data_IF_425135976063
#
_entry.id   IF_425135976063
#
_cell.length_a   1.000
_cell.length_b   1.000
_cell.length_c   1.000
_cell.angle_alpha   90.00
_cell.angle_beta   90.00
_cell.angle_gamma   90.00
#
_symmetry.space_group_name_H-M   'P 1'
#
loop_
_entity.id
_entity.type
_entity.pdbx_description
1 polymer ?
#
# COMPACT_ATOMS: atom_id res chain seq x y z
N UNK A 1 9.95 -15.55 14.49
CA UNK A 1 10.42 -14.57 14.72
C UNK A 1 10.29 -13.42 13.90
N UNK A 2 9.64 -13.29 12.92
CA UNK A 2 10.02 -12.31 11.99
C UNK A 2 9.75 -10.98 12.04
N UNK A 3 10.98 -10.40 12.02
CA UNK A 3 11.15 -8.71 12.70
C UNK A 3 10.02 -7.74 11.69
N UNK A 4 9.06 -7.38 12.09
CA UNK A 4 8.28 -6.33 10.57
C UNK A 4 9.20 -5.59 10.30
N UNK A 5 9.12 -5.00 8.95
CA UNK A 5 9.50 -3.93 8.37
C UNK A 5 8.56 -2.74 8.93
N UNK A 6 9.34 -1.70 10.05
CA UNK A 6 8.85 -0.36 9.80
C UNK A 6 9.12 0.60 8.58
N UNK A 7 7.46 1.38 8.31
CA UNK A 7 7.81 1.98 7.15
C UNK A 7 7.20 3.59 7.54
N UNK A 8 8.10 4.54 6.89
CA UNK A 8 7.26 5.37 7.06
C UNK A 8 6.94 6.40 5.77
N UNK A 9 5.60 6.58 6.06
CA UNK A 9 4.90 7.28 4.47
C UNK A 9 4.51 8.74 4.46
N UNK A 10 5.31 9.68 3.92
CA UNK A 10 4.58 10.78 3.72
C UNK A 10 3.70 11.01 2.63
N UNK A 11 3.05 11.30 3.29
CA UNK A 11 1.82 11.61 2.66
C UNK A 11 0.93 13.10 3.16
N UNK A 12 -0.47 13.94 2.19
CA UNK A 12 -0.86 14.56 2.26
C UNK A 12 -1.77 14.71 3.90
N UNK A 13 -1.59 15.61 4.69
CA UNK A 13 -2.34 15.79 5.77
C UNK A 13 -3.80 15.65 5.74
N UNK A 14 -4.22 15.66 4.85
CA UNK A 14 -5.57 15.30 4.10
C UNK A 14 -5.39 13.74 4.02
N UNK A 15 -5.20 13.03 3.46
CA UNK A 15 -5.05 11.75 2.87
C UNK A 15 -4.83 11.25 3.61
N UNK A 16 -4.00 11.27 5.03
CA UNK A 16 -3.33 10.72 6.20
C UNK A 16 -4.29 10.10 7.07
N UNK A 17 -5.67 10.90 7.08
CA UNK A 17 -6.50 10.13 7.78
C UNK A 17 -7.01 9.11 7.30
N UNK A 18 -7.54 9.04 5.50
CA UNK A 18 -8.06 8.11 4.87
C UNK A 18 -7.58 7.18 4.75
N UNK A 19 -5.91 7.01 4.68
CA UNK A 19 -4.72 6.17 4.51
C UNK A 19 -5.56 5.20 5.60
N UNK A 20 -4.83 6.08 6.87
CA UNK A 20 -4.99 5.19 8.12
C UNK A 20 -6.29 4.27 8.43
N UNK A 21 -7.42 4.73 8.59
CA UNK A 21 -8.66 4.56 8.40
C UNK A 21 -8.39 3.04 7.73
N UNK A 22 -8.52 3.25 6.49
CA UNK A 22 -8.35 1.76 5.09
C UNK A 22 -6.90 0.78 5.59
N UNK A 23 -5.87 1.08 6.43
CA UNK A 23 -4.86 0.25 7.23
C UNK A 23 -5.63 -0.42 7.93
N UNK A 24 -6.13 0.30 8.97
CA UNK A 24 -6.92 -0.99 10.21
C UNK A 24 -7.77 -1.36 9.61
N UNK A 25 -8.92 -1.00 8.38
CA UNK A 25 -9.36 -2.00 8.05
C UNK A 25 -9.33 -3.05 6.95
N UNK A 26 -7.76 -3.24 6.84
CA UNK A 26 -6.95 -4.37 6.38
C UNK A 26 -6.23 -5.30 7.57
N UNK A 27 -6.66 -4.98 8.30
CA UNK A 27 -5.65 -5.09 9.92
C UNK A 27 -4.31 -5.06 9.27
N UNK A 28 -3.77 -4.15 8.85
CA UNK A 28 -2.57 -3.36 9.11
C UNK A 28 -2.23 -2.72 10.22
N UNK A 29 -1.12 -2.89 10.77
CA UNK A 29 -0.64 -2.30 11.79
C UNK A 29 -0.23 -1.08 11.66
N UNK A 30 -0.39 0.08 11.89
CA UNK A 30 -0.21 1.21 11.58
C UNK A 30 -0.77 2.63 12.52
N UNK A 31 0.13 3.75 13.00
CA UNK A 31 0.20 4.76 13.59
C UNK A 31 0.54 6.09 13.08
N UNK A 32 0.08 7.11 13.38
CA UNK A 32 0.04 8.55 13.13
C UNK A 32 0.91 9.21 14.00
N UNK A 33 2.14 9.28 14.29
CA UNK A 33 2.80 10.14 15.31
C UNK A 33 2.61 11.72 15.13
N UNK A 34 2.61 12.94 15.94
CA UNK A 34 2.31 14.23 15.87
C UNK A 34 3.21 14.51 14.98
N UNK A 35 4.70 13.73 14.50
CA UNK A 35 5.45 14.56 13.43
C UNK A 35 4.93 14.14 11.52
N UNK A 36 3.13 14.22 11.96
CA UNK A 36 3.41 14.14 10.62
C UNK A 36 3.09 13.05 9.74
N UNK A 37 4.08 12.01 9.82
CA UNK A 37 4.19 11.26 9.63
C UNK A 37 3.21 9.97 9.38
N UNK A 38 2.50 9.12 8.54
CA UNK A 38 2.15 7.72 8.66
C UNK A 38 2.73 6.54 8.88
N UNK A 39 3.41 6.13 10.21
CA UNK A 39 3.73 4.92 10.62
C UNK A 39 3.25 3.29 10.10
N UNK A 40 3.93 2.52 9.44
CA UNK A 40 2.98 1.14 9.23
C UNK A 40 4.14 -0.01 9.08
N UNK A 41 3.65 -0.71 9.65
CA UNK A 41 4.52 -2.56 10.08
C UNK A 41 4.27 -3.15 9.27
N UNK A 42 5.13 -3.77 8.33
CA UNK A 42 4.61 -4.65 7.36
C UNK A 42 5.24 -6.06 7.67
N UNK A 43 4.56 -7.52 8.09
CA UNK A 43 4.69 -8.44 8.35
C UNK A 43 5.38 -8.85 7.74
N UNK A 44 4.36 -9.28 6.27
CA UNK A 44 4.47 -10.17 4.93
C UNK A 44 4.43 -9.17 3.91
N UNK A 45 4.78 -9.96 2.41
CA UNK A 45 4.88 -9.17 1.35
C UNK A 45 3.87 -8.81 1.09
N UNK A 46 2.89 -9.57 1.23
CA UNK A 46 0.96 -8.88 1.11
C UNK A 46 0.91 -7.37 1.58
N UNK A 47 1.61 -7.16 3.10
CA UNK A 47 1.05 -5.97 3.39
C UNK A 47 1.68 -4.63 2.56
N UNK A 48 2.80 -4.63 2.21
CA UNK A 48 3.53 -4.27 1.53
C UNK A 48 2.86 -3.91 0.21
N UNK A 49 1.70 -5.00 -0.45
CA UNK A 49 1.01 -4.71 -1.69
C UNK A 49 0.09 -3.73 -1.66
N UNK A 50 -0.70 -4.32 -0.11
CA UNK A 50 -1.77 -3.50 0.17
C UNK A 50 -1.61 -2.34 0.89
N UNK A 51 -0.38 -1.62 1.09
CA UNK A 51 -0.20 -0.95 1.68
C UNK A 51 0.11 0.47 0.31
N UNK A 52 0.90 -0.08 -0.50
CA UNK A 52 1.42 0.86 -1.85
C UNK A 52 -0.25 0.99 -2.50
N UNK A 53 -0.93 -0.19 -2.62
CA UNK A 53 -2.32 0.27 -3.15
C UNK A 53 -3.46 1.19 -2.84
N UNK A 54 -3.13 0.91 -1.33
CA UNK A 54 -3.84 2.13 -0.41
C UNK A 54 -3.47 2.95 -0.63
N UNK A 55 -2.42 3.36 -0.35
CA UNK A 55 -1.37 4.66 -0.43
C UNK A 55 -1.72 5.50 -2.04
N UNK A 56 -1.41 4.76 -3.16
CA UNK A 56 -1.85 4.91 -4.57
C UNK A 56 -3.33 5.53 -4.91
N UNK A 57 -4.30 4.51 -3.93
CA UNK A 57 -5.80 5.26 -3.77
C UNK A 57 -6.21 6.79 -4.14
N UNK A 58 -5.57 7.11 -2.80
CA UNK A 58 -5.64 8.72 -2.72
C UNK A 58 -4.27 9.63 -3.18
N UNK A 59 -3.28 9.22 -3.88
CA UNK A 59 -2.41 10.06 -4.30
C UNK A 59 -2.06 10.18 -5.87
N UNK A 60 -2.53 8.73 -6.23
CA UNK A 60 -2.14 9.07 -8.11
C UNK A 60 -3.75 9.17 -8.59
N UNK A 61 -3.58 9.74 -9.96
CA UNK A 61 -4.66 9.69 -10.94
C UNK A 61 -5.42 8.84 -11.05
N UNK A 62 -6.57 8.62 -11.51
CA UNK A 62 -7.73 7.36 -12.15
C UNK A 62 -7.02 6.63 -13.24
N UNK A 63 -6.20 7.46 -14.13
CA UNK A 63 -5.14 7.18 -15.02
C UNK A 63 -4.19 6.04 -14.74
N UNK A 64 -3.41 6.66 -14.15
CA UNK A 64 -2.53 5.51 -13.11
C UNK A 64 -2.60 4.67 -12.43
N UNK A 65 -3.82 4.75 -11.84
CA UNK A 65 -4.36 3.65 -11.21
C UNK A 65 -4.69 2.34 -12.01
N UNK A 66 -5.14 2.79 -13.51
CA UNK A 66 -5.96 1.89 -14.41
C UNK A 66 -4.60 1.08 -14.95
N UNK A 67 -3.89 1.88 -15.66
CA UNK A 67 -2.30 1.78 -16.17
C UNK A 67 -1.92 0.41 -15.38
N UNK A 68 -2.09 0.80 -13.92
CA UNK A 68 -0.99 -0.02 -12.88
C UNK A 68 -1.80 -1.42 -13.27
N UNK A 69 -3.04 -1.15 -12.81
CA UNK A 69 -4.14 -2.75 -13.08
C UNK A 69 -3.83 -3.32 -14.25
N UNK A 70 -3.51 -2.40 -14.80
CA UNK A 70 -3.73 -3.70 -16.28
C UNK A 70 -2.38 -4.03 -16.47
N UNK A 71 -1.45 -3.26 -16.08
CA UNK A 71 0.22 -3.92 -15.83
C UNK A 71 -0.14 -5.57 -14.67
N UNK A 72 -0.60 -5.25 -13.62
CA UNK A 72 -0.95 -6.64 -12.97
C UNK A 72 -1.24 -7.63 -13.39
N UNK A 73 -2.35 -6.67 -14.71
CA UNK A 73 -2.87 -8.26 -14.95
C UNK A 73 -2.36 -9.07 -15.80
N UNK A 74 -1.48 -7.89 -16.83
CA UNK A 74 -0.60 -8.77 -17.86
C UNK A 74 0.45 -9.45 -17.35
N UNK A 75 0.69 -9.26 -15.82
CA UNK A 75 2.35 -9.79 -15.42
C UNK A 75 1.48 -11.43 -14.66
N UNK A 76 0.28 -11.41 -14.17
CA UNK A 76 -0.54 -12.53 -13.77
C UNK A 76 -0.80 -13.76 -15.21
N UNK A 77 -0.91 -13.12 -16.53
CA UNK A 77 -1.25 -14.15 -17.88
C UNK A 77 0.65 -14.59 -18.10
N UNK A 78 1.61 -14.10 -18.18
CA UNK A 78 2.97 -14.44 -17.93
C UNK A 78 3.45 -16.08 -17.59
N UNK A 79 2.47 -16.40 -16.46
CA UNK A 79 2.98 -17.55 -15.88
C UNK A 79 2.53 -18.78 -16.67
N UNK A 80 1.73 -18.83 -17.45
CA UNK A 80 1.47 -20.13 -18.43
C UNK A 80 2.02 -20.48 -19.90
N UNK A 81 3.32 -19.56 -19.76
CA UNK A 81 4.05 -19.95 -21.34
C UNK A 81 5.16 -21.14 -20.98
N UNK A 82 6.01 -21.03 -19.75
CA UNK A 82 7.27 -22.22 -19.71
C UNK A 82 6.17 -23.30 -19.02
N UNK A 83 5.92 -24.16 -19.67
CA UNK A 83 5.61 -25.77 -19.80
C UNK A 83 5.72 -26.58 -20.97
#
# INVERSE_FOLDING_TARGET
MQTPLKCQLLVSRCDRWRIHHRLQELSIACSCPADGSLQVEVHHGIDLILVRSTVQQFTASRQELVSWLERCWLASTEKTACA
#
